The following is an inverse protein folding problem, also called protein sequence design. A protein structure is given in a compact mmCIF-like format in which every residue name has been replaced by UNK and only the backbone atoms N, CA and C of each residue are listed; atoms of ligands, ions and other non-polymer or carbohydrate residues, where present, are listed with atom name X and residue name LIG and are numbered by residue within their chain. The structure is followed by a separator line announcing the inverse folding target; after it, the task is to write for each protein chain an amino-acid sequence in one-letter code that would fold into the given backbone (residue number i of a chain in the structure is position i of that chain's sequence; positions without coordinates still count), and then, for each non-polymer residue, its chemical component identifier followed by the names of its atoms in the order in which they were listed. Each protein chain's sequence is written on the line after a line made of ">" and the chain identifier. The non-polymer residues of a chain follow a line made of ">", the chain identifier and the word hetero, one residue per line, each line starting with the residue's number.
data_IF_903030842321
#
_entry.id   IF_903030842321
#
_cell.length_a   1.000
_cell.length_b   1.000
_cell.length_c   1.000
_cell.angle_alpha   90.00
_cell.angle_beta   90.00
_cell.angle_gamma   90.00
#
_symmetry.space_group_name_H-M   'P 1'
#
loop_
_entity.id
_entity.type
_entity.pdbx_description
1 polymer ?
#
# COMPACT_ATOMS: atom_id res chain seq x y z
N UNK A 1 10.10 3.80 -19.37
CA UNK A 1 11.63 3.96 -19.34
C UNK A 1 11.23 5.72 -18.96
N UNK A 2 10.67 6.18 -17.56
CA UNK A 2 11.21 7.06 -16.95
C UNK A 2 11.16 6.80 -15.53
N UNK A 3 12.26 6.79 -15.24
CA UNK A 3 12.53 6.86 -13.49
C UNK A 3 12.99 8.28 -13.07
N UNK A 4 11.76 8.65 -12.39
CA UNK A 4 11.47 9.92 -11.89
C UNK A 4 11.93 9.84 -10.17
N UNK A 5 13.57 9.47 -10.32
CA UNK A 5 13.74 9.70 -9.06
C UNK A 5 14.01 11.02 -8.95
N UNK A 6 13.49 11.62 -8.08
CA UNK A 6 14.05 13.16 -7.02
C UNK A 6 15.68 12.91 -6.66
N UNK A 7 16.53 13.50 -7.40
CA UNK A 7 17.72 13.99 -7.39
C UNK A 7 17.98 14.65 -6.52
N UNK A 8 17.82 14.42 -4.97
CA UNK A 8 17.76 15.14 -4.08
C UNK A 8 19.69 15.22 -3.49
N UNK A 9 20.43 16.82 -3.92
CA UNK A 9 21.50 17.06 -3.54
C UNK A 9 22.26 16.48 -2.10
N UNK A 10 23.42 15.42 -2.71
CA UNK A 10 23.77 14.55 -1.41
C UNK A 10 24.17 15.45 -0.09
N UNK A 11 23.79 16.79 -0.08
CA UNK A 11 24.55 17.58 0.84
C UNK A 11 23.45 18.35 2.35
N UNK A 12 22.57 17.48 1.87
CA UNK A 12 21.47 17.66 2.66
C UNK A 12 20.64 16.58 3.64
N UNK A 13 21.39 15.43 3.46
CA UNK A 13 20.71 14.28 3.91
C UNK A 13 21.74 13.09 4.18
N UNK A 14 23.42 13.45 4.15
CA UNK A 14 24.60 12.74 4.22
C UNK A 14 24.71 11.54 5.59
N UNK A 15 23.56 11.61 6.26
CA UNK A 15 23.44 10.41 7.38
C UNK A 15 22.19 9.46 7.08
N UNK A 16 21.20 10.15 6.33
CA UNK A 16 19.99 9.13 6.24
C UNK A 16 19.84 9.04 4.74
N UNK A 17 19.58 7.00 4.49
CA UNK A 17 20.16 7.12 2.88
C UNK A 17 18.70 7.03 2.68
N UNK A 18 17.79 8.04 1.79
CA UNK A 18 16.65 7.73 1.15
C UNK A 18 16.47 7.05 0.36
N UNK A 19 17.33 6.15 -0.56
CA UNK A 19 17.42 5.08 -1.22
C UNK A 19 17.33 3.67 -0.91
N UNK A 20 17.36 3.63 0.63
CA UNK A 20 16.99 2.41 1.95
C UNK A 20 14.86 2.53 2.05
N UNK A 21 14.59 2.13 1.38
CA UNK A 21 13.31 1.82 1.79
C UNK A 21 13.71 0.45 2.67
N UNK A 22 12.73 0.61 3.72
CA UNK A 22 12.67 -0.57 4.35
C UNK A 22 11.81 -1.33 4.15
N UNK A 23 12.45 -2.68 3.57
CA UNK A 23 11.87 -3.73 3.04
C UNK A 23 10.97 -4.28 4.73
N UNK A 24 9.76 -3.85 4.75
CA UNK A 24 9.01 -4.30 6.14
C UNK A 24 8.96 -6.17 5.48
N UNK A 25 9.03 -6.78 6.82
CA UNK A 25 8.76 -8.63 6.92
C UNK A 25 7.21 -8.62 6.23
N UNK A 26 6.61 -7.42 6.36
CA UNK A 26 5.31 -7.23 6.44
C UNK A 26 5.03 -6.47 5.29
N UNK A 27 4.86 -6.50 3.96
CA UNK A 27 3.96 -6.00 2.59
C UNK A 27 3.32 -6.49 2.47
N UNK A 28 2.17 -6.10 1.78
CA UNK A 28 0.75 -6.57 1.29
C UNK A 28 0.90 -6.01 -0.31
N UNK A 29 0.98 -7.06 -0.99
CA UNK A 29 0.60 -6.83 -2.53
C UNK A 29 -0.35 -5.91 -2.53
N UNK A 30 -0.66 -5.02 -3.69
CA UNK A 30 -1.83 -4.58 -4.35
C UNK A 30 -2.38 -5.41 -4.53
N UNK A 31 -2.65 -6.55 -5.18
CA UNK A 31 -3.06 -7.56 -5.28
C UNK A 31 -4.17 -8.04 -4.37
N UNK A 32 -3.33 -8.40 -3.08
CA UNK A 32 -3.92 -8.95 -1.78
C UNK A 32 -4.79 -7.70 -0.99
N UNK A 33 -4.74 -6.32 -1.21
CA UNK A 33 -5.31 -5.05 -1.03
C UNK A 33 -6.77 -4.81 -1.33
N UNK A 34 -6.66 -5.45 -3.27
CA UNK A 34 -7.54 -5.30 -3.56
C UNK A 34 -8.59 -6.30 -3.59
N UNK A 35 -8.42 -7.48 -3.13
CA UNK A 35 -9.12 -8.75 -3.26
C UNK A 35 -9.65 -8.40 -1.62
N UNK A 36 -8.81 -7.88 -0.38
CA UNK A 36 -9.59 -7.67 0.69
C UNK A 36 -10.86 -6.57 0.57
N UNK A 37 -10.43 -5.46 -0.14
CA UNK A 37 -11.61 -4.51 -0.67
C UNK A 37 -12.47 -5.19 -0.98
N UNK A 38 -12.80 -6.34 -1.89
CA UNK A 38 -13.68 -6.96 -3.02
C UNK A 38 -14.62 -8.08 -1.70
N UNK A 39 -13.34 -8.50 -0.85
CA UNK A 39 -14.30 -9.26 0.17
C UNK A 39 -15.40 -8.35 1.10
N UNK A 40 -14.40 -7.27 1.36
CA UNK A 40 -14.94 -6.76 2.61
C UNK A 40 -17.19 -5.76 1.54
N UNK A 41 -16.86 -5.73 0.76
CA UNK A 41 -17.77 -5.47 -0.26
C UNK A 41 -19.16 -6.21 0.17
N UNK A 42 -18.79 -7.59 -0.54
CA UNK A 42 -19.39 -8.65 -0.68
C UNK A 42 -19.75 -9.25 1.01
N UNK A 43 -19.47 -8.65 2.19
CA UNK A 43 -19.38 -9.05 3.18
C UNK A 43 -20.66 -8.32 3.71
N UNK A 44 -20.23 -6.93 3.35
CA UNK A 44 -21.33 -5.91 3.70
C UNK A 44 -23.05 -5.97 3.25
N UNK A 45 -22.83 -6.44 1.41
CA UNK A 45 -23.94 -6.99 0.74
C UNK A 45 -24.61 -7.76 1.62
N UNK A 46 -23.97 -8.81 1.67
CA UNK A 46 -24.32 -9.95 2.40
C UNK A 46 -25.00 -9.78 4.07
N UNK A 47 -24.26 -8.86 4.87
CA UNK A 47 -25.42 -8.17 6.12
C UNK A 47 -26.31 -7.67 6.12
N UNK A 48 -26.76 -6.43 4.74
CA UNK A 48 -27.69 -6.04 4.10
C UNK A 48 -28.63 -6.66 3.62
N UNK A 49 -28.11 -8.06 3.31
CA UNK A 49 -29.19 -8.75 2.65
C UNK A 49 -29.86 -9.87 3.89
N UNK A 50 -29.15 -10.58 4.52
CA UNK A 50 -29.67 -11.34 5.84
C UNK A 50 -29.89 -10.94 6.75
N UNK A 51 -29.84 -9.43 6.79
CA UNK A 51 -30.00 -8.63 8.12
C UNK A 51 -30.07 -7.15 7.59
N UNK A 52 -31.37 -7.04 7.43
CA UNK A 52 -32.17 -5.61 6.52
C UNK A 52 -32.17 -4.89 8.14
N UNK A 53 -31.28 -4.44 8.24
CA UNK A 53 -31.33 -3.36 9.88
C UNK A 53 -31.30 -2.32 8.98
#
# INVERSE_FOLDING_TARGET
>A
MVENKVQMPGVFGGLMRYDSEFESKFMFSPTSVMGFIVALILFVIAIKIFFPL
#
